data_IF_163099927838
#
_entry.id   IF_163099927838
#
_cell.length_a   1.000
_cell.length_b   1.000
_cell.length_c   1.000
_cell.angle_alpha   90.00
_cell.angle_beta   90.00
_cell.angle_gamma   90.00
#
_symmetry.space_group_name_H-M   'P 1'
#
loop_
_entity.id
_entity.type
_entity.pdbx_description
1 polymer ?
#
# COMPACT_ATOMS: atom_id res chain seq x y z
N UNK A 1 -11.42 -49.34 61.82
CA UNK A 1 -10.79 -49.56 60.01
C UNK A 1 -10.66 -48.59 59.28
N UNK A 2 -9.17 -47.91 58.95
CA UNK A 2 -9.34 -46.84 58.21
C UNK A 2 -9.36 -46.74 56.85
N UNK A 3 -10.02 -45.89 55.86
CA UNK A 3 -10.01 -45.86 54.33
C UNK A 3 -8.76 -45.20 53.78
N UNK A 4 -8.39 -45.95 53.55
CA UNK A 4 -6.84 -45.79 52.17
C UNK A 4 -7.39 -44.50 51.28
N UNK A 5 -6.54 -43.36 51.42
CA UNK A 5 -6.40 -42.49 50.07
C UNK A 5 -5.95 -42.57 49.57
N UNK A 6 -6.47 -43.07 47.66
CA UNK A 6 -5.77 -43.22 46.54
C UNK A 6 -5.15 -42.29 46.06
N UNK A 7 -4.21 -41.73 46.35
CA UNK A 7 -3.47 -40.40 45.01
C UNK A 7 -3.58 -40.43 43.88
N UNK A 8 -4.05 -40.67 42.87
CA UNK A 8 -3.90 -40.82 41.40
C UNK A 8 -2.60 -39.68 41.37
N UNK A 9 -1.54 -39.81 39.98
CA UNK A 9 -0.46 -38.70 39.69
C UNK A 9 -1.18 -38.42 38.37
N UNK A 10 -1.53 -36.91 38.78
CA UNK A 10 -1.81 -36.13 37.38
C UNK A 10 -0.73 -36.18 37.00
N UNK A 11 -0.34 -36.96 35.75
CA UNK A 11 0.33 -36.58 34.40
C UNK A 11 0.55 -35.06 33.80
N UNK A 12 1.06 -33.92 34.13
CA UNK A 12 1.56 -32.79 33.49
C UNK A 12 1.54 -33.21 31.80
N UNK A 13 0.96 -33.27 30.66
CA UNK A 13 1.37 -33.76 29.66
C UNK A 13 1.93 -32.49 29.16
N UNK A 14 3.62 -32.01 29.14
CA UNK A 14 3.53 -30.64 28.48
C UNK A 14 3.64 -30.95 27.10
N UNK A 15 2.58 -30.04 26.44
CA UNK A 15 2.60 -30.18 25.00
C UNK A 15 3.68 -28.98 24.73
N UNK A 16 4.52 -29.93 24.02
CA UNK A 16 6.04 -28.75 22.86
C UNK A 16 5.35 -28.95 22.16
N UNK A 17 4.63 -27.70 22.05
CA UNK A 17 4.29 -26.80 20.26
C UNK A 17 5.83 -26.88 19.56
N UNK A 18 6.46 -27.73 18.74
CA UNK A 18 7.53 -27.50 18.42
C UNK A 18 6.97 -27.04 16.46
N UNK A 19 7.04 -25.41 16.50
CA UNK A 19 6.53 -24.62 15.49
C UNK A 19 7.93 -25.29 14.28
N UNK A 20 6.94 -25.68 13.63
CA UNK A 20 8.05 -26.14 12.43
C UNK A 20 8.50 -24.81 11.59
N UNK A 21 9.67 -24.18 11.66
CA UNK A 21 10.08 -23.64 10.55
C UNK A 21 10.28 -23.81 9.71
N UNK A 22 9.49 -23.15 8.60
CA UNK A 22 9.42 -22.89 6.89
C UNK A 22 10.46 -23.41 6.48
N UNK A 23 11.09 -24.13 6.26
CA UNK A 23 12.67 -24.13 5.38
C UNK A 23 12.94 -23.28 4.17
N UNK A 24 14.17 -22.30 4.44
CA UNK A 24 14.58 -21.06 3.32
C UNK A 24 14.20 -22.12 1.77
N UNK A 25 13.42 -21.53 0.69
CA UNK A 25 13.32 -21.95 -0.57
C UNK A 25 14.88 -22.27 -1.35
N UNK A 26 14.45 -23.30 -1.64
CA UNK A 26 15.79 -23.67 -2.43
C UNK A 26 16.70 -23.46 -3.89
N UNK A 27 16.98 -22.65 -4.27
CA UNK A 27 17.56 -22.08 -5.66
C UNK A 27 17.13 -23.00 -6.39
N UNK A 28 17.11 -22.67 -7.69
CA UNK A 28 16.84 -23.70 -8.86
C UNK A 28 18.22 -23.65 -9.57
N UNK A 29 18.48 -24.17 -10.83
CA UNK A 29 19.39 -24.11 -11.43
C UNK A 29 20.13 -23.02 -11.71
N UNK A 30 19.75 -21.60 -12.03
CA UNK A 30 19.80 -20.36 -12.65
C UNK A 30 20.17 -19.34 -10.68
N UNK A 31 19.48 -20.25 -9.80
CA UNK A 31 20.03 -19.40 -8.88
C UNK A 31 18.52 -18.70 -8.68
N UNK A 32 17.63 -18.90 -8.99
CA UNK A 32 16.25 -17.85 -8.11
C UNK A 32 15.68 -19.35 -7.39
N UNK A 33 14.85 -18.10 -6.55
CA UNK A 33 13.92 -18.88 -5.63
C UNK A 33 12.88 -18.51 -5.42
N UNK A 34 11.30 -19.07 -5.63
CA UNK A 34 10.14 -18.39 -5.46
C UNK A 34 9.85 -17.14 -4.94
N UNK A 35 9.54 -16.06 -5.27
CA UNK A 35 8.94 -15.05 -4.79
C UNK A 35 7.60 -15.25 -4.08
N UNK A 36 6.54 -15.94 -4.80
CA UNK A 36 5.39 -16.42 -4.27
C UNK A 36 5.50 -17.94 -4.44
N UNK A 37 4.80 -18.42 -3.41
CA UNK A 37 4.96 -20.11 -3.28
C UNK A 37 3.48 -20.80 -3.85
N UNK A 38 2.74 -20.21 -4.36
CA UNK A 38 1.25 -20.87 -5.36
C UNK A 38 0.13 -20.66 -4.60
N UNK A 39 0.29 -21.15 -3.22
CA UNK A 39 -0.76 -21.40 -2.24
C UNK A 39 -1.41 -20.34 -1.52
N UNK A 40 -0.14 -19.32 -0.87
CA UNK A 40 -1.11 -18.61 -0.09
C UNK A 40 0.12 -17.03 -0.02
N UNK A 41 -0.53 -16.05 0.53
CA UNK A 41 0.24 -14.80 0.67
C UNK A 41 1.34 -14.85 1.32
N UNK A 42 1.96 -15.76 2.33
CA UNK A 42 3.08 -16.00 2.74
C UNK A 42 4.02 -15.02 2.20
N UNK A 43 4.68 -13.99 2.82
CA UNK A 43 5.55 -13.10 2.36
C UNK A 43 4.83 -11.70 2.06
N UNK A 44 4.11 -12.00 1.81
CA UNK A 44 3.08 -10.92 1.22
C UNK A 44 2.22 -9.99 2.24
N UNK A 45 2.02 -8.68 1.74
CA UNK A 45 0.85 -7.85 2.65
C UNK A 45 0.37 -7.31 2.11
N UNK A 46 -1.23 -7.59 1.96
CA UNK A 46 -2.43 -6.31 1.15
C UNK A 46 -1.95 -4.98 2.00
N UNK A 47 -1.70 -4.03 1.44
CA UNK A 47 -1.89 -2.37 1.47
C UNK A 47 -3.14 -1.87 0.79
N UNK A 48 -3.67 -1.10 1.22
CA UNK A 48 -5.64 -0.40 1.21
C UNK A 48 -5.62 -1.32 -0.20
N UNK A 49 -6.12 -2.10 -0.12
CA UNK A 49 -7.11 -3.20 -0.88
C UNK A 49 -8.04 -4.07 0.08
N UNK A 50 -9.08 -4.54 -0.22
CA UNK A 50 -10.29 -5.53 0.22
C UNK A 50 -9.79 -6.50 0.47
N UNK A 51 -10.17 -7.24 1.45
CA UNK A 51 -9.54 -8.78 1.65
C UNK A 51 -9.90 -9.83 0.21
N UNK A 52 -10.74 -9.49 -0.39
CA UNK A 52 -11.08 -9.62 -1.74
C UNK A 52 -10.79 -9.53 -3.03
N UNK A 53 -9.87 -8.22 -2.70
CA UNK A 53 -8.88 -7.82 -3.92
C UNK A 53 -7.86 -8.68 -4.28
N UNK A 54 -7.39 -9.71 -3.60
CA UNK A 54 -6.76 -10.55 -3.83
C UNK A 54 -6.96 -11.94 -3.32
N UNK A 55 -6.85 -12.81 -4.69
CA UNK A 55 -7.28 -14.39 -4.58
C UNK A 55 -6.25 -14.80 -5.31
N UNK A 56 -5.94 -16.30 -4.94
CA UNK A 56 -5.04 -17.55 -6.01
C UNK A 56 -5.99 -18.79 -5.67
N UNK A 57 -5.42 -18.83 -7.07
CA UNK A 57 -6.57 -19.84 -7.56
C UNK A 57 -5.34 -20.76 -8.83
N UNK A 58 -5.72 -22.18 -8.63
CA UNK A 58 -4.43 -22.59 -9.76
C UNK A 58 -2.89 -22.04 -9.87
N UNK A 59 -2.26 -21.60 -8.79
CA UNK A 59 -0.91 -21.07 -8.11
C UNK A 59 -0.73 -19.77 -9.06
N UNK A 60 -1.92 -18.87 -9.38
CA UNK A 60 -1.84 -17.67 -10.12
C UNK A 60 -2.38 -16.92 -9.03
N UNK A 61 -1.86 -15.56 -8.96
CA UNK A 61 -2.33 -14.71 -8.01
C UNK A 61 -3.04 -13.67 -8.91
N UNK A 62 -4.34 -13.43 -8.39
CA UNK A 62 -5.40 -13.02 -9.17
C UNK A 62 -5.34 -11.39 -8.69
N UNK A 63 -5.81 -10.29 -9.14
CA UNK A 63 -6.12 -9.10 -8.62
C UNK A 63 -7.19 -8.77 -9.27
N UNK A 64 -8.60 -8.07 -8.35
CA UNK A 64 -9.77 -7.44 -9.05
C UNK A 64 -9.86 -6.12 -9.75
N UNK A 65 -8.64 -5.50 -9.30
CA UNK A 65 -8.35 -4.02 -9.67
C UNK A 65 -9.05 -2.86 -9.09
N UNK A 66 -10.00 -3.66 -7.59
CA UNK A 66 -10.63 -2.85 -6.52
C UNK A 66 -10.79 -3.12 -5.65
N UNK A 67 -10.24 -2.26 -4.64
CA UNK A 67 -9.57 -0.98 -4.89
C UNK A 67 -8.21 -1.08 -5.64
N UNK A 68 -7.86 0.88 -5.99
CA UNK A 68 -6.12 0.95 -6.06
C UNK A 68 -5.56 0.92 -4.87
N UNK A 69 -4.52 0.16 -5.24
CA UNK A 69 -3.47 -0.54 -3.95
C UNK A 69 -3.00 -1.55 -4.47
N UNK A 70 -2.02 -2.26 -3.39
CA UNK A 70 -0.66 -2.94 -3.52
C UNK A 70 -0.89 -4.19 -2.39
N UNK A 71 -0.20 -5.26 -3.27
CA UNK A 71 0.03 -6.39 -2.65
C UNK A 71 1.51 -6.19 -2.49
N UNK A 72 2.03 -6.40 -1.61
CA UNK A 72 3.41 -5.74 -1.43
C UNK A 72 4.16 -7.15 -0.64
N UNK A 73 5.68 -7.56 -0.88
CA UNK A 73 6.40 -8.04 -0.42
C UNK A 73 6.81 -7.41 1.52
N UNK A 74 6.81 -8.18 2.46
CA UNK A 74 6.99 -8.57 3.82
C UNK A 74 8.83 -7.85 3.87
N UNK A 75 9.01 -8.28 3.48
CA UNK A 75 10.65 -7.17 3.19
C UNK A 75 11.24 -6.58 2.24
N UNK A 76 12.31 -5.89 2.38
CA UNK A 76 13.07 -4.81 1.20
C UNK A 76 13.89 -6.16 0.90
N UNK A 77 14.23 -5.68 -0.73
CA UNK A 77 15.13 -5.89 -1.51
C UNK A 77 16.03 -4.90 -2.20
N UNK A 78 17.65 -5.58 -2.56
CA UNK A 78 18.19 -4.48 -2.54
C UNK A 78 18.48 -4.56 -4.35
N UNK A 79 19.74 -5.08 -4.58
CA UNK A 79 19.97 -5.74 -5.73
C UNK A 79 19.31 -7.06 -6.09
N UNK A 80 18.76 -7.46 -7.22
CA UNK A 80 18.12 -8.47 -7.67
C UNK A 80 17.73 -8.41 -9.25
N UNK A 81 17.63 -10.02 -9.55
CA UNK A 81 16.71 -10.29 -11.14
C UNK A 81 15.38 -10.93 -10.75
N UNK A 82 14.76 -10.10 -10.59
CA UNK A 82 12.83 -10.66 -10.30
C UNK A 82 12.44 -10.99 -11.66
N UNK A 83 11.71 -12.13 -12.48
CA UNK A 83 10.78 -12.66 -13.05
C UNK A 83 9.81 -12.91 -12.66
N UNK A 84 8.79 -12.76 -13.53
CA UNK A 84 7.38 -12.69 -13.59
C UNK A 84 6.51 -13.01 -15.07
N UNK A 85 5.46 -13.28 -14.57
CA UNK A 85 4.19 -13.18 -15.80
C UNK A 85 3.43 -12.23 -15.68
N UNK A 86 3.14 -11.67 -16.31
CA UNK A 86 1.60 -11.03 -16.02
C UNK A 86 0.51 -10.96 -17.53
N UNK A 87 -1.09 -11.10 -16.68
CA UNK A 87 -1.91 -10.73 -17.95
C UNK A 87 -3.20 -10.01 -17.46
N UNK A 88 -3.78 -8.98 -18.43
CA UNK A 88 -4.67 -8.46 -18.24
C UNK A 88 -5.66 -9.19 -18.67
N UNK A 89 -7.06 -9.45 -17.57
CA UNK A 89 -8.39 -10.31 -18.29
C UNK A 89 -9.61 -9.44 -19.09
N UNK A 90 -9.13 -7.87 -19.15
CA UNK A 90 -9.79 -7.45 -19.80
C UNK A 90 -9.46 -5.96 -20.79
N UNK A 91 -9.72 -5.80 -22.35
CA UNK A 91 -9.06 -4.65 -23.02
C UNK A 91 -8.71 -3.32 -21.90
N UNK A 92 -8.21 -2.75 -21.95
CA UNK A 92 -7.37 -1.72 -21.88
C UNK A 92 -7.44 -1.62 -19.77
N UNK A 93 -6.67 -2.68 -19.38
CA UNK A 93 -6.61 -2.99 -18.09
C UNK A 93 -5.27 -2.16 -18.06
N UNK A 94 -5.57 -1.60 -16.93
CA UNK A 94 -4.27 -0.99 -16.01
C UNK A 94 -3.77 -1.78 -14.70
N UNK A 95 -2.23 -1.56 -14.75
CA UNK A 95 -1.65 -2.38 -13.61
C UNK A 95 -0.13 -1.93 -13.45
N UNK A 96 0.51 -2.53 -12.89
CA UNK A 96 1.94 -2.27 -12.22
C UNK A 96 2.70 -3.12 -11.45
N UNK A 97 4.44 -3.23 -11.65
CA UNK A 97 5.32 -3.88 -10.55
C UNK A 97 5.66 -2.64 -9.93
N UNK A 98 5.48 -1.92 -8.51
CA UNK A 98 6.47 -1.60 -7.71
C UNK A 98 7.72 -2.07 -7.60
N UNK A 99 8.92 -1.09 -7.67
CA UNK A 99 10.47 -1.45 -7.46
C UNK A 99 10.65 -0.78 -6.52
N UNK A 100 11.60 -1.04 -5.30
CA UNK A 100 11.88 -0.30 -4.32
C UNK A 100 11.07 0.65 -3.21
N UNK A 101 9.55 0.03 -3.44
CA UNK A 101 8.39 0.46 -3.00
C UNK A 101 8.61 0.81 -1.13
N UNK A 102 7.87 2.16 -0.85
CA UNK A 102 7.71 2.60 0.64
C UNK A 102 6.79 1.51 0.73
N UNK A 103 7.06 1.32 2.50
CA UNK A 103 5.60 -0.02 3.12
C UNK A 103 4.69 0.76 2.99
N UNK A 104 3.90 1.67 2.80
CA UNK A 104 2.39 1.87 2.70
C UNK A 104 2.21 3.30 1.49
N UNK A 105 1.34 2.95 1.21
CA UNK A 105 0.98 4.25 0.10
C UNK A 105 1.76 5.92 0.52
N UNK A 106 1.97 6.02 -0.87
CA UNK A 106 2.35 7.70 -0.19
C UNK A 106 1.41 8.96 0.09
N UNK A 107 1.83 9.71 0.40
CA UNK A 107 -0.02 11.02 0.79
C UNK A 107 -0.32 11.26 -0.18
N UNK A 108 -1.84 11.20 0.64
CA UNK A 108 -2.95 11.45 -0.51
C UNK A 108 -3.16 10.77 -1.31
N UNK A 109 -2.61 9.79 -2.09
CA UNK A 109 -2.80 8.70 -3.08
C UNK A 109 -2.28 7.21 -2.82
N UNK A 110 -3.53 5.78 -3.67
CA UNK A 110 -3.08 5.21 -3.10
C UNK A 110 -2.30 4.39 -3.77
N UNK A 111 -1.28 4.63 -4.10
CA UNK A 111 0.55 4.11 -4.61
C UNK A 111 1.54 3.90 -4.07
N UNK A 112 2.24 3.03 -3.75
CA UNK A 112 3.16 3.34 -3.22
C UNK A 112 4.31 4.76 -3.54
N UNK A 113 5.13 4.85 -2.83
CA UNK A 113 6.41 5.65 -3.43
C UNK A 113 7.67 4.64 -4.09
N UNK A 114 7.79 4.41 -5.28
CA UNK A 114 8.44 4.04 -5.77
C UNK A 114 9.42 3.81 -7.25
N UNK A 115 10.00 3.47 -8.08
CA UNK A 115 9.78 3.14 -9.22
C UNK A 115 8.49 2.08 -9.82
N UNK A 116 7.75 2.59 -10.95
CA UNK A 116 6.58 1.80 -11.41
C UNK A 116 7.18 1.32 -12.71
N UNK A 117 7.22 -0.18 -13.30
CA UNK A 117 7.23 -0.81 -13.97
C UNK A 117 5.72 -1.07 -14.59
N UNK A 118 5.25 -0.59 -15.28
CA UNK A 118 4.10 -0.42 -16.29
C UNK A 118 3.53 -1.44 -16.72
N UNK A 119 2.56 -2.57 -16.55
CA UNK A 119 1.23 -3.83 -16.85
C UNK A 119 0.29 -2.64 -17.67
N UNK A 120 0.37 -2.22 -18.87
CA UNK A 120 -0.62 -1.53 -19.19
C UNK A 120 -1.40 -2.52 -20.72
N UNK A 121 -2.44 -2.46 -20.86
CA UNK A 121 -2.67 -3.47 -21.91
C UNK A 121 -2.78 -2.52 -23.23
N UNK A 122 -2.60 -3.35 -24.42
CA UNK A 122 -1.91 -2.74 -25.50
C UNK A 122 -3.34 -1.54 -26.04
N UNK A 123 -4.96 -2.07 -25.53
CA UNK A 123 -5.59 -1.64 -26.46
C UNK A 123 -6.50 -0.14 -25.81
N UNK A 124 -5.45 -0.21 -24.45
CA UNK A 124 -5.17 1.24 -23.87
C UNK A 124 -4.90 2.45 -24.65
N UNK A 125 -4.16 2.62 -25.43
CA UNK A 125 -3.64 3.80 -26.05
C UNK A 125 -4.67 3.57 -27.21
N UNK A 126 -5.13 2.44 -28.16
CA UNK A 126 -6.23 2.70 -29.01
C UNK A 126 -7.28 3.16 -28.30
N UNK A 127 -7.88 3.09 -26.96
CA UNK A 127 -9.03 3.77 -26.62
C UNK A 127 -8.75 4.72 -26.05
N UNK A 128 -7.62 5.27 -25.62
CA UNK A 128 -7.13 6.73 -25.09
C UNK A 128 -7.21 7.84 -26.51
N UNK A 129 -6.73 6.92 -27.89
CA UNK A 129 -6.66 8.28 -28.68
C UNK A 129 -8.02 7.97 -29.47
N UNK A 130 -8.50 7.12 -29.72
CA UNK A 130 -10.59 7.02 -29.78
C UNK A 130 -11.15 8.21 -29.34
N UNK A 131 -11.23 7.80 -27.69
CA UNK A 131 -11.94 8.79 -26.81
C UNK A 131 -11.57 10.47 -26.96
N UNK A 132 -10.00 10.89 -27.02
CA UNK A 132 -9.42 11.64 -27.06
C UNK A 132 -9.10 12.70 -28.05
N UNK A 133 -9.50 11.99 -29.31
CA UNK A 133 -8.92 12.58 -30.38
C UNK A 133 -7.51 12.80 -30.89
N UNK A 134 -6.40 12.36 -29.56
CA UNK A 134 -5.38 12.30 -29.85
C UNK A 134 -3.93 11.53 -29.53
N UNK A 135 -3.06 11.67 -29.81
CA UNK A 135 -1.64 10.23 -29.90
C UNK A 135 -1.62 10.21 -28.30
N UNK A 136 -1.38 9.09 -27.95
CA UNK A 136 -0.81 8.88 -26.77
C UNK A 136 0.95 8.87 -26.48
N UNK A 137 1.12 10.36 -26.29
CA UNK A 137 2.60 10.82 -26.58
C UNK A 137 3.19 11.02 -24.95
N UNK A 138 2.80 10.93 -24.36
CA UNK A 138 2.79 10.56 -23.02
C UNK A 138 2.67 9.45 -22.31
N UNK A 139 2.16 7.99 -23.09
CA UNK A 139 2.43 6.84 -22.20
C UNK A 139 2.58 6.07 -23.73
N UNK A 140 3.20 4.71 -23.69
CA UNK A 140 2.59 3.54 -23.96
C UNK A 140 2.49 2.31 -23.41
N UNK A 141 2.49 0.97 -23.96
CA UNK A 141 1.97 0.21 -23.12
C UNK A 141 2.79 -1.55 -23.34
N UNK A 142 3.93 -1.07 -23.98
CA UNK A 142 4.95 -1.91 -23.74
C UNK A 142 6.11 -1.87 -22.81
N UNK A 143 5.94 -1.38 -21.63
CA UNK A 143 6.59 -1.52 -20.82
C UNK A 143 7.39 0.06 -20.52
N UNK A 144 6.47 0.74 -20.43
CA UNK A 144 7.00 2.21 -19.83
C UNK A 144 7.43 2.23 -18.31
N UNK A 145 8.92 2.42 -17.45
CA UNK A 145 8.89 2.94 -16.51
C UNK A 145 9.31 4.11 -16.10
N UNK A 146 8.70 4.30 -14.91
CA UNK A 146 8.65 5.66 -14.48
C UNK A 146 9.07 5.65 -12.73
N UNK A 147 9.34 6.68 -11.78
CA UNK A 147 9.44 6.97 -10.80
C UNK A 147 8.25 8.12 -10.09
N UNK A 148 7.33 7.60 -9.58
CA UNK A 148 5.89 8.16 -8.87
C UNK A 148 6.14 8.90 -7.26
N UNK A 149 6.08 9.42 -7.08
CA UNK A 149 5.03 9.56 -5.76
C UNK A 149 6.63 10.35 -4.98
N UNK A 150 7.72 10.65 -5.28
CA UNK A 150 8.82 10.94 -4.57
C UNK A 150 10.19 10.41 -5.33
N UNK A 151 9.71 9.53 -5.52
CA UNK A 151 10.56 8.85 -6.08
C UNK A 151 11.51 9.37 -7.34
N UNK A 152 12.80 8.96 -7.76
CA UNK A 152 13.49 9.42 -8.74
C UNK A 152 14.51 8.78 -9.57
N UNK A 153 14.55 8.96 -10.64
CA UNK A 153 15.68 8.08 -11.34
C UNK A 153 15.73 8.73 -12.69
N UNK A 154 17.40 8.68 -12.85
CA UNK A 154 17.97 8.69 -14.36
C UNK A 154 17.03 7.88 -15.70
N UNK A 155 15.55 8.46 -16.59
CA UNK A 155 15.41 7.63 -17.68
C UNK A 155 16.91 7.89 -18.51
N UNK A 156 16.69 6.12 -19.36
CA UNK A 156 17.43 6.18 -20.67
C UNK A 156 16.41 5.48 -21.44
N UNK A 157 17.16 5.73 -23.09
CA UNK A 157 16.63 5.26 -23.98
C UNK A 157 15.71 6.37 -24.10
N UNK A 158 14.85 5.76 -24.90
CA UNK A 158 13.62 6.83 -25.49
C UNK A 158 12.89 7.34 -24.57
N UNK A 159 12.71 8.83 -24.22
CA UNK A 159 12.20 9.22 -23.12
C UNK A 159 11.18 10.50 -23.15
N UNK A 160 10.17 10.63 -22.39
CA UNK A 160 9.87 12.65 -22.29
C UNK A 160 10.07 13.38 -21.21
N UNK A 161 11.44 12.55 -20.53
CA UNK A 161 11.67 12.92 -18.73
C UNK A 161 11.39 13.03 -17.78
N UNK A 162 9.97 12.58 -18.19
CA UNK A 162 9.57 11.76 -16.50
C UNK A 162 9.31 9.91 -16.72
N UNK A 163 9.31 9.71 -18.16
CA UNK A 163 9.72 8.27 -18.52
C UNK A 163 10.48 7.78 -18.86
N UNK A 164 10.69 6.45 -18.94
CA UNK A 164 11.66 5.51 -19.59
C UNK A 164 10.83 5.09 -20.97
N UNK A 165 10.68 5.22 -21.66
CA UNK A 165 9.58 4.30 -23.08
C UNK A 165 10.12 3.01 -23.88
N UNK A 166 9.28 1.98 -23.91
CA UNK A 166 9.79 1.04 -24.72
C UNK A 166 10.95 0.68 -25.85
N UNK A 167 12.25 0.81 -26.31
CA UNK A 167 12.78 0.78 -27.70
C UNK A 167 11.98 -0.49 -28.44
N UNK A 168 11.29 -0.97 -28.27
CA UNK A 168 10.69 -1.91 -28.71
C UNK A 168 9.30 -2.49 -28.69
N UNK A 169 8.20 -2.48 -29.36
CA UNK A 169 6.74 -2.87 -28.58
C UNK A 169 6.44 -4.54 -28.63
N UNK A 170 7.03 -4.84 -27.84
CA UNK A 170 6.55 -6.79 -27.52
C UNK A 170 5.78 -7.08 -26.48
N UNK A 171 4.56 -6.67 -25.44
CA UNK A 171 3.42 -6.71 -24.60
C UNK A 171 2.80 -7.10 -25.76
N UNK A 172 1.75 -7.89 -25.51
CA UNK A 172 0.81 -9.08 -25.70
C UNK A 172 -0.43 -8.55 -25.74
N UNK A 173 -1.84 -8.14 -26.23
CA UNK A 173 -2.80 -8.09 -25.95
C UNK A 173 -3.51 -9.04 -24.56
N UNK A 174 -4.18 -8.59 -23.95
CA UNK A 174 -5.48 -9.21 -23.12
C UNK A 174 -6.27 -10.22 -23.65
N UNK A 175 -5.98 -11.59 -23.34
CA UNK A 175 -5.59 -11.94 -22.37
C UNK A 175 -4.46 -13.08 -22.29
N UNK A 176 -3.66 -13.06 -22.90
CA UNK A 176 -1.91 -13.56 -23.22
C UNK A 176 -1.04 -13.09 -22.58
N UNK A 177 -0.47 -14.09 -21.88
CA UNK A 177 0.65 -13.95 -20.98
C UNK A 177 1.81 -13.10 -21.20
N UNK A 178 2.03 -12.25 -20.76
CA UNK A 178 3.73 -11.59 -20.83
C UNK A 178 5.08 -11.96 -20.20
N UNK A 179 5.75 -11.84 -20.02
CA UNK A 179 6.83 -12.61 -19.84
C UNK A 179 7.35 -11.11 -18.80
N UNK A 180 8.10 -10.76 -17.91
CA UNK A 180 8.68 -9.31 -17.60
C UNK A 180 10.01 -9.95 -17.20
N UNK A 181 11.34 -9.57 -17.07
CA UNK A 181 12.50 -9.69 -16.38
C UNK A 181 13.13 -8.43 -15.96
N UNK A 182 13.13 -8.14 -14.71
CA UNK A 182 13.65 -6.53 -14.04
C UNK A 182 15.20 -6.97 -13.22
N UNK A 183 15.79 -6.18 -14.02
CA UNK A 183 17.19 -6.06 -13.56
C UNK A 183 17.37 -5.22 -12.67
N UNK A 184 17.42 -5.34 -11.72
CA UNK A 184 17.50 -4.08 -10.13
C UNK A 184 19.00 -4.54 -9.88
N UNK A 185 19.79 -3.48 -10.03
CA UNK A 185 21.32 -3.41 -9.70
C UNK A 185 21.77 -2.24 -9.12
N UNK A 186 22.36 -1.92 -7.98
CA UNK A 186 23.02 -0.54 -7.57
C UNK A 186 21.99 0.51 -8.03
N UNK A 187 20.81 0.79 -7.64
CA UNK A 187 19.91 1.86 -8.22
C UNK A 187 19.62 2.06 -10.15
N UNK A 188 20.46 1.20 -10.35
CA UNK A 188 19.73 0.58 -12.10
C UNK A 188 18.58 -0.17 -11.98
N UNK A 189 17.77 0.26 -13.00
CA UNK A 189 16.77 -0.73 -13.24
C UNK A 189 16.76 -1.14 -14.76
N UNK A 190 16.51 -1.82 -15.18
CA UNK A 190 15.94 -2.64 -17.01
C UNK A 190 15.38 -3.53 -16.92
N UNK A 191 14.05 -3.39 -17.51
CA UNK A 191 12.80 -4.23 -17.83
C UNK A 191 13.39 -4.52 -19.31
N UNK A 192 13.28 -5.91 -19.14
CA UNK A 192 12.82 -6.87 -20.22
C UNK A 192 11.21 -7.42 -20.82
N UNK A 193 11.05 -6.89 -21.63
CA UNK A 193 9.60 -7.47 -22.02
C UNK A 193 9.75 -8.65 -22.88
N UNK A 194 9.19 -9.64 -22.82
CA UNK A 194 9.04 -11.02 -23.43
C UNK A 194 10.47 -11.38 -24.17
N UNK A 195 11.57 -11.44 -23.61
CA UNK A 195 12.66 -11.76 -23.79
C UNK A 195 13.75 -10.41 -24.31
N UNK A 196 13.37 -9.04 -24.74
CA UNK A 196 14.23 -7.81 -24.60
C UNK A 196 13.75 -7.06 -23.69
N UNK A 197 15.04 -6.57 -23.20
CA UNK A 197 15.40 -5.50 -22.94
C UNK A 197 14.51 -3.94 -23.82
N UNK A 198 14.24 -3.22 -22.82
CA UNK A 198 12.98 -2.20 -23.61
C UNK A 198 13.13 -0.57 -23.19
N UNK A 199 13.67 -0.66 -21.77
CA UNK A 199 13.06 0.33 -20.92
C UNK A 199 14.38 0.39 -19.46
N UNK A 200 14.12 1.21 -19.17
CA UNK A 200 14.80 1.53 -17.48
C UNK A 200 15.35 3.16 -17.51
N UNK A 201 16.05 2.79 -16.57
CA UNK A 201 16.85 3.65 -15.94
C UNK A 201 18.21 3.64 -14.78
N UNK A 202 18.85 5.11 -14.41
CA UNK A 202 19.71 4.73 -13.40
C UNK A 202 19.50 5.75 -12.26
N UNK A 203 20.48 5.76 -11.09
CA UNK A 203 20.44 6.67 -9.97
C UNK A 203 19.09 6.93 -9.40
N UNK A 204 18.46 5.48 -9.10
CA UNK A 204 17.10 5.67 -8.23
C UNK A 204 17.26 5.55 -7.30
N UNK A 205 16.67 7.25 -6.45
CA UNK A 205 16.89 7.81 -5.40
C UNK A 205 16.52 6.36 -3.91
N UNK A 206 16.04 5.52 -4.44
CA UNK A 206 15.65 3.92 -3.45
C UNK A 206 16.66 3.34 -3.69
N UNK A 207 17.10 2.64 -3.91
CA UNK A 207 18.13 1.46 -3.96
C UNK A 207 17.74 -0.24 -3.63
N UNK A 208 16.95 -0.27 -2.07
CA UNK A 208 16.63 -0.76 -1.70
C UNK A 208 15.22 -0.68 -1.21
N UNK A 209 13.89 -1.56 -0.89
CA UNK A 209 12.96 -1.32 -0.68
C UNK A 209 11.89 -2.43 -0.84
N UNK A 210 10.51 -2.18 -0.42
CA UNK A 210 9.75 -3.33 -1.35
C UNK A 210 9.57 -3.87 -2.92
N UNK A 211 9.15 -4.69 -3.35
CA UNK A 211 8.53 -5.37 -4.57
C UNK A 211 6.95 -5.37 -4.24
N UNK A 212 6.11 -4.58 -5.38
CA UNK A 212 4.56 -4.36 -5.11
C UNK A 212 3.94 -5.35 -6.70
N UNK A 213 2.48 -5.58 -6.39
CA UNK A 213 1.78 -5.76 -7.28
C UNK A 213 0.82 -4.99 -7.16
N UNK A 214 0.19 -4.27 -8.30
CA UNK A 214 -0.61 -2.97 -8.13
C UNK A 214 -1.86 -3.98 -8.48
N UNK A 215 -3.07 -3.20 -7.93
CA UNK A 215 -4.52 -3.22 -8.21
C UNK A 215 -4.74 -2.00 -8.72
N UNK A 216 -5.25 -2.04 -10.01
CA UNK A 216 -5.54 -0.57 -10.72
C UNK A 216 -6.87 -0.28 -12.00
N UNK A 217 -7.62 -0.84 -11.29
CA UNK A 217 -8.94 -0.71 -11.72
C UNK A 217 -9.42 -1.46 -12.83
N UNK A 218 -8.85 -2.31 -13.26
CA UNK A 218 -9.30 -3.59 -14.39
C UNK A 218 -8.33 -4.86 -13.48
N UNK A 219 -9.53 -6.19 -13.51
CA UNK A 219 -8.37 -7.50 -13.41
C UNK A 219 -7.42 -7.65 -14.04
N UNK A 220 -6.28 -8.24 -13.27
CA UNK A 220 -4.97 -8.70 -13.62
C UNK A 220 -4.54 -10.17 -12.95
N UNK A 221 -3.80 -10.59 -13.27
CA UNK A 221 -3.38 -12.04 -13.02
C UNK A 221 -1.61 -12.24 -13.17
N UNK A 222 -0.89 -13.20 -12.32
CA UNK A 222 0.17 -13.05 -11.72
C UNK A 222 0.41 -14.08 -11.30
N UNK A 223 1.62 -14.69 -12.19
CA UNK A 223 2.28 -16.30 -11.63
C UNK A 223 3.81 -16.01 -12.07
N UNK A 224 4.03 -17.22 -11.99
CA UNK A 224 5.55 -17.28 -11.28
C UNK A 224 6.56 -16.82 -10.86
N UNK A 225 6.13 -16.10 -10.04
CA UNK A 225 6.76 -14.89 -9.24
C UNK A 225 8.61 -15.58 -8.82
N UNK A 226 9.83 -16.02 -9.52
CA UNK A 226 10.82 -15.77 -9.03
C UNK A 226 12.15 -14.81 -9.00
N UNK A 227 12.83 -14.88 -8.25
CA UNK A 227 13.86 -13.80 -7.76
C UNK A 227 15.25 -14.26 -7.36
N UNK A 228 16.23 -13.73 -7.86
CA UNK A 228 17.35 -14.35 -7.86
C UNK A 228 17.95 -12.79 -7.05
N UNK A 229 18.16 -12.70 -5.73
CA UNK A 229 19.30 -11.68 -5.19
C UNK A 229 20.68 -11.42 -5.56
N UNK A 230 21.20 -10.19 -5.90
CA UNK A 230 22.57 -10.02 -6.09
C UNK A 230 23.46 -9.47 -4.83
N UNK A 231 24.79 -9.54 -5.01
CA UNK A 231 25.77 -9.27 -3.65
C UNK A 231 24.76 -7.54 -3.78
N UNK A 232 24.79 -7.60 -2.34
CA UNK A 232 24.05 -6.37 -1.89
C UNK A 232 25.83 -4.98 -2.01
N UNK A 233 25.37 -3.72 -2.22
CA UNK A 233 25.89 -2.81 -2.45
C UNK A 233 26.20 -1.94 -0.87
N UNK A 234 25.83 -2.62 -0.17
CA UNK A 234 25.23 -2.12 1.03
C UNK A 234 24.57 -0.53 1.42
N UNK A 235 23.18 -0.53 0.23
CA UNK A 235 22.84 0.61 0.88
C UNK A 235 22.07 1.30 1.46
N UNK A 236 22.68 2.74 2.05
CA UNK A 236 22.67 3.10 2.85
C UNK A 236 21.56 3.45 3.50
N UNK A 237 20.97 3.94 4.84
CA UNK A 237 19.71 4.52 5.22
C UNK A 237 18.84 5.54 4.12
N UNK A 238 19.86 6.52 3.99
CA UNK A 238 18.89 7.66 2.81
C UNK A 238 18.53 7.14 1.64
N UNK A 239 19.24 5.87 1.21
CA UNK A 239 18.83 5.44 -0.91
C UNK A 239 18.01 4.21 0.00
N UNK A 240 17.38 3.74 0.85
CA UNK A 240 16.62 2.59 1.68
C UNK A 240 15.21 2.99 1.97
N UNK A 241 14.16 2.26 1.27
CA UNK A 241 12.88 3.02 2.06
C UNK A 241 12.60 2.88 3.65
N UNK A 242 11.55 3.23 3.96
CA UNK A 242 11.78 3.19 5.50
C UNK A 242 10.66 1.63 5.38
N UNK A 243 11.81 1.16 6.78
CA UNK A 243 11.13 -0.19 6.99
C UNK A 243 9.37 0.25 7.51
N UNK A 244 9.11 -1.27 7.15
CA UNK A 244 7.28 -1.60 7.78
C UNK A 244 7.27 -1.77 9.20
N UNK A 245 6.79 -0.80 10.00
CA UNK A 245 6.84 -0.73 11.54
C UNK A 245 5.54 -1.84 11.91
N UNK A 246 4.79 -2.36 10.92
CA UNK A 246 3.52 -3.29 11.35
C UNK A 246 2.31 -2.52 10.74
N UNK A 247 2.56 -1.39 10.13
CA UNK A 247 0.86 -0.83 9.46
C UNK A 247 -0.34 -2.21 9.52
N UNK A 248 -1.03 -1.47 10.05
CA UNK A 248 -2.48 -2.18 9.78
C UNK A 248 -3.05 -1.37 8.86
N UNK A 249 -4.14 -1.88 7.52
CA UNK A 249 -5.01 -0.08 7.10
C UNK A 249 -5.99 -0.55 7.87
N UNK A 250 -6.76 0.32 8.49
CA UNK A 250 -7.97 0.75 8.99
C UNK A 250 -9.30 0.93 8.06
N UNK A 251 -9.33 1.10 6.74
CA UNK A 251 -10.23 1.50 5.86
C UNK A 251 -9.59 0.68 4.46
N UNK A 252 -10.79 -0.43 4.27
CA UNK A 252 -9.94 -1.45 2.60
C UNK A 252 -10.20 -0.59 1.73
N UNK A 253 -9.95 0.43 1.60
CA UNK A 253 -10.46 1.37 0.30
C UNK A 253 -11.99 0.96 -0.41
N UNK A 254 -13.11 0.73 -0.64
CA UNK A 254 -13.89 0.01 -1.46
C UNK A 254 -14.97 0.48 -0.73
N UNK A 255 -14.85 -0.01 1.22
CA UNK A 255 -16.21 0.46 1.97
C UNK A 255 -16.16 0.46 2.92
N UNK A 256 -17.37 0.38 4.67
CA UNK A 256 -17.00 1.00 5.66
C UNK A 256 -16.89 -0.20 6.35
N UNK A 257 -16.59 -1.86 6.09
CA UNK A 257 -16.33 -3.03 6.84
C UNK A 257 -15.11 -2.91 7.88
N UNK A 258 -15.62 -3.05 9.31
CA UNK A 258 -14.77 -2.45 10.18
C UNK A 258 -15.30 -1.03 10.99
N UNK A 259 -16.16 -0.59 10.40
CA UNK A 259 -16.49 0.67 10.72
C UNK A 259 -17.90 0.05 11.07
N UNK A 260 -18.42 1.37 12.11
CA UNK A 260 -19.66 1.75 12.62
C UNK A 260 -19.62 3.19 12.78
N UNK A 261 -21.00 3.84 12.55
CA UNK A 261 -21.79 4.92 12.54
C UNK A 261 -21.99 5.14 13.74
N UNK A 262 -21.98 6.34 14.44
CA UNK A 262 -23.31 6.96 15.32
C UNK A 262 -24.42 7.53 14.54
N UNK A 263 -25.28 6.19 15.18
CA UNK A 263 -26.82 7.17 15.23
C UNK A 263 -27.22 7.53 13.70
N UNK A 264 -27.12 7.04 12.45
CA UNK A 264 -27.54 7.01 10.84
C UNK A 264 -26.71 8.27 10.65
N UNK A 265 -25.11 8.43 11.07
CA UNK A 265 -24.58 9.45 9.99
C UNK A 265 -23.44 8.95 9.00
N UNK A 266 -23.93 7.50 8.72
CA UNK A 266 -23.84 7.07 7.15
C UNK A 266 -24.33 7.85 6.26
N UNK A 267 -25.23 9.07 6.15
CA UNK A 267 -26.18 10.24 5.57
C UNK A 267 -24.70 11.18 4.92
N UNK A 268 -23.85 11.07 6.09
CA UNK A 268 -23.06 12.43 5.96
C UNK A 268 -21.64 11.84 5.36
N UNK A 269 -21.43 10.92 5.12
CA UNK A 269 -20.12 9.91 4.46
C UNK A 269 -20.16 9.10 3.66
N UNK A 270 -19.27 9.38 2.16
CA UNK A 270 -19.39 8.87 1.11
C UNK A 270 -18.14 7.80 1.02
N UNK A 271 -18.42 6.91 0.48
CA UNK A 271 -17.11 6.06 -0.40
C UNK A 271 -16.82 6.06 -1.32
N UNK A 272 -15.82 5.74 -1.69
CA UNK A 272 -15.44 6.36 -3.03
C UNK A 272 -13.74 6.52 -3.52
N UNK A 273 -13.71 5.52 -4.76
CA UNK A 273 -12.54 5.72 -4.95
C UNK A 273 -11.19 5.95 -4.59
N UNK A 274 -11.17 5.07 -3.38
CA UNK A 274 -10.28 4.62 -2.13
C UNK A 274 -10.03 5.59 -1.06
N UNK A 275 -11.04 6.48 -0.87
CA UNK A 275 -11.25 7.62 -0.23
C UNK A 275 -12.90 7.41 0.73
N UNK A 276 -12.68 7.93 2.02
CA UNK A 276 -13.57 8.43 2.90
C UNK A 276 -14.11 9.92 2.55
N UNK A 277 -15.22 10.50 2.48
CA UNK A 277 -15.11 12.06 2.54
C UNK A 277 -16.45 12.25 3.00
N UNK A 278 -16.22 13.72 4.39
CA UNK A 278 -17.25 13.70 4.60
C UNK A 278 -17.74 15.24 4.08
N UNK A 279 -19.62 15.30 3.77
CA UNK A 279 -19.92 16.40 3.73
C UNK A 279 -19.74 17.39 4.24
N UNK A 280 -20.02 18.94 4.02
CA UNK A 280 -20.25 19.82 4.98
C UNK A 280 -21.59 19.68 5.38
N UNK A 281 -21.87 19.64 7.15
CA UNK A 281 -23.17 19.96 7.74
C UNK A 281 -22.47 20.30 9.37
N UNK A 282 -22.87 22.07 8.88
CA UNK A 282 -22.50 22.55 9.98
C UNK A 282 -23.58 22.07 11.21
N UNK A 283 -22.63 21.61 12.41
CA UNK A 283 -23.37 21.99 13.70
C UNK A 283 -23.76 20.27 14.31
N UNK A 284 -23.63 19.37 13.11
CA UNK A 284 -23.73 18.17 12.95
C UNK A 284 -22.92 16.85 13.43
N UNK A 285 -22.89 16.65 14.43
CA UNK A 285 -21.58 15.64 14.79
C UNK A 285 -22.28 14.30 15.01
N UNK A 286 -21.05 13.69 13.74
CA UNK A 286 -21.64 12.29 12.72
C UNK A 286 -19.98 11.69 12.61
N UNK A 287 -19.72 11.33 13.86
CA UNK A 287 -18.24 10.57 14.08
C UNK A 287 -18.54 8.87 13.24
N UNK A 288 -17.58 8.57 12.57
CA UNK A 288 -17.39 7.22 11.98
C UNK A 288 -15.81 6.57 12.99
N UNK A 289 -16.38 6.09 13.80
CA UNK A 289 -15.53 4.66 14.77
C UNK A 289 -15.24 3.40 13.97
N UNK A 290 -14.04 3.05 14.12
CA UNK A 290 -13.41 1.71 14.34
C UNK A 290 -14.18 0.59 14.90
N UNK A 291 -14.22 -0.29 14.50
CA UNK A 291 -15.09 -1.38 15.47
C UNK A 291 -13.43 -1.63 16.14
N UNK A 292 -12.66 -1.86 15.96
CA UNK A 292 -11.79 -1.75 16.66
C UNK A 292 -11.31 -1.04 18.03
N UNK A 293 -10.46 -1.43 19.06
CA UNK A 293 -10.20 -0.76 20.20
C UNK A 293 -8.65 -0.46 19.83
N UNK A 294 -8.14 0.41 20.22
CA UNK A 294 -6.72 0.89 20.61
C UNK A 294 -6.36 1.27 21.61
N UNK A 295 -5.11 0.74 21.95
CA UNK A 295 -4.76 1.20 23.75
C UNK A 295 -3.62 2.77 23.28
N UNK A 296 -2.34 2.04 23.43
CA UNK A 296 -1.19 2.68 22.99
C UNK A 296 -0.88 2.03 21.58
N UNK A 297 -0.99 3.34 20.42
CA UNK A 297 -0.51 3.29 19.19
C UNK A 297 -0.47 4.24 18.33
N UNK A 298 -0.31 4.21 17.27
CA UNK A 298 0.23 5.09 16.05
C UNK A 298 -0.35 4.98 14.86
N UNK A 299 -1.34 6.12 14.67
CA UNK A 299 -1.94 6.22 13.45
C UNK A 299 -1.86 7.04 12.32
N UNK A 300 -1.99 6.70 11.39
CA UNK A 300 -1.64 7.31 9.73
C UNK A 300 -2.30 7.79 9.32
N UNK A 301 -3.17 9.23 9.31
CA UNK A 301 -4.09 9.71 8.44
C UNK A 301 -3.42 10.39 7.15
N UNK A 302 -4.22 10.22 6.11
CA UNK A 302 -3.86 11.46 5.07
C UNK A 302 -5.46 12.18 5.26
N UNK A 303 -5.49 13.28 5.10
CA UNK A 303 -6.26 14.38 5.03
C UNK A 303 -6.24 15.61 4.19
N UNK A 304 -7.46 15.59 3.49
CA UNK A 304 -7.55 16.79 2.80
C UNK A 304 -8.86 17.64 2.74
N UNK A 305 -8.66 18.68 3.21
CA UNK A 305 -9.14 19.81 4.11
C UNK A 305 -10.36 20.46 2.39
N UNK A 306 -11.56 20.76 2.61
CA UNK A 306 -12.24 21.14 1.31
C UNK A 306 -11.41 22.74 0.88
N UNK A 307 -12.10 22.89 -0.35
CA UNK A 307 -11.00 24.02 -0.92
C UNK A 307 -11.34 25.09 -0.38
N UNK A 308 -10.69 26.39 -0.84
CA UNK A 308 -11.10 27.75 -0.29
C UNK A 308 -12.54 28.00 -0.08
N UNK A 309 -13.33 29.01 0.63
CA UNK A 309 -14.60 29.30 0.76
C UNK A 309 -15.47 28.73 1.67
N UNK A 310 -15.10 27.77 2.38
CA UNK A 310 -16.19 26.80 2.93
C UNK A 310 -15.55 27.59 4.40
N UNK A 311 -16.65 27.87 5.20
CA UNK A 311 -16.39 28.38 6.42
C UNK A 311 -15.58 27.19 7.65
N UNK A 312 -14.70 27.14 8.51
CA UNK A 312 -14.09 26.09 9.09
C UNK A 312 -13.29 25.27 7.99
N UNK A 313 -12.91 25.60 6.99
CA UNK A 313 -12.09 24.44 5.89
C UNK A 313 -10.89 23.92 6.30
N UNK A 314 -10.31 24.60 7.39
CA UNK A 314 -8.79 24.01 7.72
C UNK A 314 -8.43 22.92 8.97
N UNK A 315 -9.53 22.76 9.20
CA UNK A 315 -9.06 21.61 11.02
C UNK A 315 -10.34 20.59 10.34
N UNK A 316 -9.53 19.35 10.22
CA UNK A 316 -10.37 17.91 10.62
C UNK A 316 -10.06 17.71 12.20
N UNK A 317 -10.45 16.83 13.23
CA UNK A 317 -10.42 16.48 14.31
C UNK A 317 -10.63 15.12 13.76
N UNK A 318 -9.82 13.76 14.75
CA UNK A 318 -9.74 12.91 14.67
C UNK A 318 -10.61 12.61 16.57
N UNK A 319 -10.68 11.05 17.02
CA UNK A 319 -10.80 10.67 18.21
C UNK A 319 -10.19 9.80 18.70
N UNK A 320 -9.06 9.80 19.31
CA UNK A 320 -8.32 8.97 20.13
C UNK A 320 -8.72 8.14 21.22
N UNK A 321 -8.78 6.94 21.90
CA UNK A 321 -8.84 7.59 23.78
C UNK A 321 -9.94 8.08 24.13
N UNK A 322 -10.98 8.18 23.52
CA UNK A 322 -11.69 9.41 23.96
C UNK A 322 -11.88 10.22 23.70
N UNK A 323 -10.26 10.75 23.28
CA UNK A 323 -9.84 12.34 23.54
C UNK A 323 -9.84 13.08 22.05
N UNK A 324 -10.30 13.98 21.63
CA UNK A 324 -10.49 15.30 20.45
C UNK A 324 -8.86 15.57 20.07
N UNK A 325 -8.71 15.66 19.11
CA UNK A 325 -7.29 15.74 18.33
C UNK A 325 -7.20 16.22 17.02
N UNK A 326 -7.16 17.79 17.13
CA UNK A 326 -6.57 18.60 15.88
C UNK A 326 -5.84 18.19 14.92
N UNK A 327 -5.99 17.78 13.51
CA UNK A 327 -4.94 17.74 12.78
C UNK A 327 -5.48 19.37 11.77
N UNK A 328 -4.32 19.69 12.77
CA UNK A 328 -4.03 21.48 11.93
C UNK A 328 -2.97 21.79 11.43
N UNK A 329 -3.75 22.83 10.50
CA UNK A 329 -2.87 23.81 9.41
C UNK A 329 -2.45 22.87 7.69
N UNK A 330 -3.49 21.61 7.64
CA UNK A 330 -3.17 21.59 5.79
C UNK A 330 -4.22 22.00 5.23
N UNK A 331 -3.37 22.47 4.00
CA UNK A 331 -3.74 23.63 2.90
C UNK A 331 -4.93 22.95 2.56
N UNK A 332 -5.79 24.17 2.15
CA UNK A 332 -7.28 23.91 1.80
C UNK A 332 -7.06 23.40 0.52
N UNK A 333 -7.63 22.27 0.15
CA UNK A 333 -7.62 21.40 -1.16
C UNK A 333 -6.45 20.42 -1.29
N UNK A 334 -5.67 20.65 -0.62
CA UNK A 334 -4.26 19.47 -0.27
C UNK A 334 -4.32 18.71 0.38
N UNK A 335 -3.85 17.05 0.34
CA UNK A 335 -3.16 16.25 1.46
C UNK A 335 -2.06 16.54 2.09
N UNK A 336 -2.51 16.63 3.25
CA UNK A 336 -1.41 16.18 4.26
C UNK A 336 -1.43 14.87 4.87
N UNK A 337 -0.19 14.33 5.67
CA UNK A 337 0.13 13.31 6.14
C UNK A 337 -0.10 13.40 7.43
N UNK A 338 -0.78 12.54 8.31
CA UNK A 338 -0.51 12.82 9.82
C UNK A 338 -0.12 11.36 10.82
N UNK A 339 0.65 12.08 11.10
CA UNK A 339 0.95 10.72 12.00
C UNK A 339 0.67 11.02 13.63
N UNK A 340 -0.67 10.17 14.06
CA UNK A 340 -0.81 10.78 15.70
C UNK A 340 -0.69 9.65 16.40
N UNK A 341 0.56 9.67 17.48
CA UNK A 341 1.11 8.50 18.37
C UNK A 341 0.13 9.14 19.79
N UNK A 342 -0.18 7.83 20.17
CA UNK A 342 -0.59 7.88 21.80
C UNK A 342 0.01 6.91 22.91
N UNK A 343 0.80 7.20 23.38
CA UNK A 343 1.54 6.50 24.49
C UNK A 343 1.80 7.75 25.62
N UNK A 344 2.18 6.70 26.80
CA UNK A 344 2.65 7.44 27.90
C UNK A 344 2.08 8.60 28.96
N UNK A 345 0.56 8.68 28.66
CA UNK A 345 0.56 10.21 28.81
C UNK A 345 0.28 11.40 27.83
N UNK A 346 0.94 10.94 26.79
CA UNK A 346 0.80 12.25 25.84
C UNK A 346 0.03 11.70 24.32
N UNK A 347 -0.55 12.39 23.77
CA UNK A 347 -1.05 12.57 22.17
C UNK A 347 0.15 13.61 21.41
N UNK A 348 1.15 12.37 20.73
CA UNK A 348 1.61 13.96 19.49
C UNK A 348 0.99 13.81 18.09
N UNK A 349 1.10 14.81 17.40
CA UNK A 349 0.49 14.68 15.96
C UNK A 349 1.53 15.43 15.27
N UNK A 350 1.98 14.74 14.48
CA UNK A 350 2.94 15.59 13.70
C UNK A 350 2.34 15.25 12.14
N UNK A 351 2.83 16.84 11.53
CA UNK A 351 1.94 16.75 10.18
C UNK A 351 2.99 16.73 9.31
N UNK A 352 3.15 15.64 8.04
CA UNK A 352 4.32 15.41 6.83
C UNK A 352 5.54 15.78 7.78
N UNK A 353 6.66 16.37 7.04
CA UNK A 353 7.67 16.70 8.20
C UNK A 353 7.99 17.62 9.17
N UNK A 354 7.06 18.37 9.54
CA UNK A 354 6.83 19.55 10.65
C UNK A 354 6.95 18.90 12.23
N UNK A 355 7.62 20.28 12.62
CA UNK A 355 7.64 19.36 14.02
C UNK A 355 6.75 18.99 15.08
N UNK A 356 6.12 18.13 15.71
CA UNK A 356 5.02 17.33 16.21
C UNK A 356 4.15 18.32 17.48
N UNK A 357 3.29 18.37 17.45
CA UNK A 357 2.41 19.03 18.12
C UNK A 357 2.35 18.11 19.45
N UNK A 358 1.95 18.42 20.72
CA UNK A 358 1.55 17.57 22.36
C UNK A 358 0.92 18.27 22.73
N UNK A 359 -0.32 17.27 23.31
CA UNK A 359 -1.50 17.06 24.21
C UNK A 359 -1.68 16.33 25.02
N UNK A 360 -1.82 16.60 26.33
CA UNK A 360 -1.91 15.65 27.47
C UNK A 360 -2.92 14.75 27.11
N UNK A 361 -2.76 13.31 27.14
CA UNK A 361 -3.70 12.39 28.20
C UNK A 361 -3.77 12.29 29.18
N UNK A 362 -5.63 12.35 29.41
CA UNK A 362 -5.45 12.53 30.94
C UNK A 362 -5.31 11.32 31.70
N UNK A 363 -5.14 10.88 32.57
CA UNK A 363 -5.68 9.58 33.36
C UNK A 363 -6.86 9.32 33.45
N UNK A 364 -7.86 9.93 33.02
CA UNK A 364 -9.22 9.32 33.37
C UNK A 364 -9.29 8.60 32.20
N UNK A 365 -8.54 9.00 30.69
CA UNK A 365 -8.72 8.77 29.09
C UNK A 365 -8.76 6.66 29.10
N UNK A 366 -9.80 6.18 28.52
CA UNK A 366 -9.91 4.76 28.92
C UNK A 366 -9.28 3.93 28.24
N UNK A 367 -8.53 3.01 29.18
CA UNK A 367 -7.72 2.59 28.59
C UNK A 367 -6.96 1.98 26.76
N UNK A 368 -8.73 1.31 26.24
CA UNK A 368 -9.02 1.02 24.87
C UNK A 368 -10.05 2.13 24.42
N UNK A 369 -10.08 2.55 23.48
CA UNK A 369 -11.52 2.98 23.04
C UNK A 369 -11.06 2.94 20.98
N UNK A 370 -11.98 2.92 20.47
CA UNK A 370 -11.97 3.28 19.17
C UNK A 370 -11.67 4.43 18.74
N UNK A 371 -10.75 3.84 17.33
CA UNK A 371 -10.29 5.31 16.46
C UNK A 371 -11.77 6.23 15.89
N UNK A 372 -12.00 7.31 15.75
CA UNK A 372 -12.75 8.03 14.95
C UNK A 372 -12.14 8.97 13.98
N UNK A 373 -13.25 8.87 13.32
CA UNK A 373 -13.15 10.05 12.07
C UNK A 373 -14.03 10.99 12.09
N UNK A 374 -13.64 12.66 12.61
CA UNK A 374 -14.52 13.55 13.14
C UNK A 374 -14.19 14.80 12.21
N UNK A 375 -15.06 14.83 10.86
CA UNK A 375 -14.74 16.14 10.02
C UNK A 375 -15.66 17.37 10.77
N UNK A 376 -14.79 18.56 10.31
CA UNK A 376 -15.29 19.73 11.22
C UNK A 376 -16.86 19.95 10.15
N UNK A 377 -17.50 20.95 10.64
CA UNK A 377 -18.93 21.50 9.95
C UNK A 377 -18.35 21.75 8.20
N UNK A 378 -17.24 22.26 8.00
CA UNK A 378 -16.88 22.08 6.51
C UNK A 378 -16.76 20.96 5.36
N UNK A 379 -16.35 20.28 6.47
CA UNK A 379 -16.54 18.44 5.77
C UNK A 379 -14.70 18.32 5.45
N UNK A 380 -14.80 17.11 4.22
CA UNK A 380 -13.20 17.07 4.37
C UNK A 380 -13.37 15.54 3.72
N UNK A 381 -11.84 15.32 3.19
CA UNK A 381 -11.55 13.63 2.50
C UNK A 381 -10.07 13.29 3.23
N UNK A 382 -10.72 12.03 3.41
CA UNK A 382 -9.83 10.60 4.47
C UNK A 382 -8.98 10.03 3.62
N UNK A 383 -7.97 9.47 3.25
CA UNK A 383 -7.79 8.26 2.68
C UNK A 383 -5.93 7.72 3.55
N UNK A 384 -5.75 6.49 3.34
CA UNK A 384 -4.70 5.87 3.36
C UNK A 384 -4.54 5.50 5.13
N UNK A 385 -5.52 5.17 5.77
CA UNK A 385 -5.80 5.54 7.42
C UNK A 385 -5.08 3.68 7.67
N UNK A 386 -4.08 4.00 8.61
CA UNK A 386 -3.31 2.71 9.07
C UNK A 386 -3.09 3.47 10.63
N UNK A 387 -2.99 1.86 11.80
CA UNK A 387 -2.77 2.14 12.77
C UNK A 387 -1.81 0.60 12.90
N UNK A 388 -0.81 1.16 13.72
CA UNK A 388 0.01 -0.36 14.40
C UNK A 388 -0.04 0.15 16.09
N UNK A 389 -0.12 -1.27 17.10
CA UNK A 389 0.23 -0.63 18.60
C UNK A 389 0.86 -0.59 18.62
N UNK A 390 1.42 -0.16 20.01
CA UNK A 390 2.55 0.12 20.25
C UNK A 390 3.17 -0.49 21.93
#
# INVERSE_FOLDING_TARGET
>A
MRPLLRLTPALLSLAVASALRAAAPVPDAEGFVPLFNGRDFTGWTNVNCAPETWSIKDGVIHSTGLPIGCLRTTRQYENFILELEWRHLKRSGNSGIFVWGSPINAPGVPFLRGIEVQALDNGYAEDFEQKNGKKSDWFTVHGDVFAIHGASMKYIGRTNGKRSFPIEDRSKPSPEWNHYRIVANHGSLRLHVNGKEVSGGDEANYRKGYLGLESEGSPVEFRNLRIKELPSTGASPEVTAPLDPGWKALFNGLDLRGWRDAAGAVAHWTVGGGRITRKPTPGEEAPLWTEAQFGAAEFVVDYQPPKTGTPGAAVAEIMVRGQRVTLGGAESGKFSRFTVTVERGTIRVQRDSASPVEQPLPSAAPARAPFGLVAADAGGTFTNLHARNL
#
